data_IF_400356127068
#
_entry.id   IF_400356127068
#
_cell.length_a   1.000
_cell.length_b   1.000
_cell.length_c   1.000
_cell.angle_alpha   90.00
_cell.angle_beta   90.00
_cell.angle_gamma   90.00
#
_symmetry.space_group_name_H-M   'P 1'
#
loop_
_entity.id
_entity.type
_entity.pdbx_description
1 polymer ?
#
# COMPACT_ATOMS: atom_id res chain seq x y z
N UNK A 1 -6.89 -17.65 20.04
CA UNK A 1 -7.02 -16.49 20.24
C UNK A 1 -7.33 -15.29 19.38
N UNK A 2 -8.42 -15.09 19.77
CA UNK A 2 -8.80 -13.90 18.56
C UNK A 2 -8.17 -12.34 19.39
N UNK A 3 -7.73 -11.44 18.21
CA UNK A 3 -7.17 -10.81 18.81
C UNK A 3 -7.71 -9.27 19.09
N UNK A 4 -9.36 -9.60 18.79
CA UNK A 4 -10.31 -8.29 19.29
C UNK A 4 -10.20 -7.18 18.30
N UNK A 5 -10.18 -7.71 16.95
CA UNK A 5 -10.28 -6.66 16.06
C UNK A 5 -11.31 -6.91 15.29
N UNK A 6 -12.33 -5.77 15.09
CA UNK A 6 -13.81 -5.91 14.06
C UNK A 6 -13.59 -5.74 12.76
N UNK A 7 -14.43 -6.42 11.70
CA UNK A 7 -14.15 -6.01 10.62
C UNK A 7 -15.14 -4.60 10.37
N UNK A 8 -14.45 -3.48 9.95
CA UNK A 8 -14.96 -2.44 9.32
C UNK A 8 -15.46 -2.15 7.58
N UNK A 9 -14.56 -3.19 6.90
CA UNK A 9 -14.84 -3.26 5.63
C UNK A 9 -14.66 -4.69 4.96
N UNK A 10 -15.50 -4.68 4.28
CA UNK A 10 -15.14 -5.90 3.52
C UNK A 10 -15.69 -6.01 2.25
N UNK A 11 -14.31 -5.66 0.86
CA UNK A 11 -14.68 -5.65 -0.26
C UNK A 11 -13.67 -7.34 -0.88
N UNK A 12 -14.09 -7.43 -2.23
CA UNK A 12 -14.11 -8.35 -3.28
C UNK A 12 -12.10 -8.61 -2.84
N UNK A 13 -11.00 -8.04 -2.37
CA UNK A 13 -9.91 -7.67 -2.69
C UNK A 13 -9.18 -7.05 -1.08
N UNK A 14 -10.11 -6.56 -0.35
CA UNK A 14 -9.58 -5.78 0.42
C UNK A 14 -10.42 -6.06 2.23
N UNK A 15 -9.89 -6.60 3.14
CA UNK A 15 -10.68 -6.21 4.64
C UNK A 15 -9.96 -5.56 5.40
N UNK A 16 -10.95 -4.82 6.08
CA UNK A 16 -9.94 -4.02 6.87
C UNK A 16 -10.49 -3.76 8.08
N UNK A 17 -9.28 -4.31 9.20
CA UNK A 17 -9.72 -4.62 11.01
C UNK A 17 -9.71 -3.02 11.24
N UNK A 18 -10.38 -3.08 12.66
CA UNK A 18 -10.28 -1.93 13.32
C UNK A 18 -10.18 -2.32 14.57
N UNK A 19 -9.39 -1.69 15.59
CA UNK A 19 -9.50 -2.00 17.24
C UNK A 19 -8.93 -0.63 17.74
N UNK A 20 -9.91 -0.47 18.53
CA UNK A 20 -9.77 1.45 19.12
C UNK A 20 -9.07 2.27 17.83
N UNK A 21 -7.45 2.72 18.03
CA UNK A 21 -6.56 3.52 17.06
C UNK A 21 -6.02 3.11 16.23
N UNK A 22 -6.52 1.29 15.74
CA UNK A 22 -5.70 1.04 14.94
C UNK A 22 -6.55 0.24 14.16
N UNK A 23 -6.20 0.49 12.52
CA UNK A 23 -6.58 0.07 11.40
C UNK A 23 -5.50 -0.10 10.66
N UNK A 24 -6.09 -1.63 10.44
CA UNK A 24 -5.22 -2.90 9.38
C UNK A 24 -5.51 -3.17 8.05
N UNK A 25 -5.38 -2.64 6.75
CA UNK A 25 -6.17 -2.52 6.03
C UNK A 25 -5.53 -4.01 5.41
N UNK A 26 -5.80 -5.46 4.94
CA UNK A 26 -5.26 -6.64 4.15
C UNK A 26 -5.47 -6.50 2.86
N UNK A 27 -4.53 -6.14 1.91
CA UNK A 27 -4.97 -6.53 0.58
C UNK A 27 -4.39 -7.71 0.07
N UNK A 28 -5.43 -8.32 -1.14
CA UNK A 28 -5.01 -9.18 -1.76
C UNK A 28 -4.50 -8.42 -3.27
N UNK A 29 -5.37 -7.51 -3.42
CA UNK A 29 -5.09 -6.51 -4.63
C UNK A 29 -5.43 -5.01 -4.04
N UNK A 30 -4.52 -3.50 -4.17
CA UNK A 30 -4.95 -2.71 -3.68
C UNK A 30 -6.12 -1.98 -5.34
N UNK A 31 -7.10 -1.77 -4.69
CA UNK A 31 -8.40 -1.81 -5.28
C UNK A 31 -9.49 -0.70 -4.52
N UNK A 32 -10.11 0.15 -5.33
CA UNK A 32 -11.51 0.42 -5.03
C UNK A 32 -12.79 0.28 -5.95
N UNK A 33 -13.66 0.09 -5.28
CA UNK A 33 -14.88 -0.51 -5.64
C UNK A 33 -14.87 -1.69 -6.31
N UNK A 34 -14.37 -2.88 -6.25
CA UNK A 34 -13.62 -3.75 -7.08
C UNK A 34 -12.74 -3.70 -8.12
N UNK A 35 -12.40 -2.01 -8.57
CA UNK A 35 -11.81 -1.84 -9.63
C UNK A 35 -9.78 -2.49 -9.32
N UNK A 36 -9.22 -3.02 -9.35
CA UNK A 36 -7.99 -3.20 -9.10
C UNK A 36 -7.04 -2.06 -9.70
N UNK A 37 -6.45 -1.32 -8.96
CA UNK A 37 -5.45 0.07 -9.59
C UNK A 37 -3.64 -0.67 -9.59
N UNK A 38 -3.75 -1.54 -8.55
CA UNK A 38 -2.66 -2.53 -8.65
C UNK A 38 -2.26 -3.73 -8.40
N UNK A 39 -1.99 -4.07 -8.75
CA UNK A 39 -1.58 -6.23 -9.17
C UNK A 39 -0.74 -6.22 -8.06
N UNK A 40 -1.75 -6.44 -6.60
CA UNK A 40 -0.82 -6.57 -5.47
C UNK A 40 0.19 -8.36 -5.81
N UNK A 41 0.04 -9.31 -6.56
CA UNK A 41 0.98 -10.22 -6.82
C UNK A 41 2.40 -9.91 -7.38
N UNK A 42 2.24 -9.08 -8.40
CA UNK A 42 3.29 -8.64 -8.77
C UNK A 42 3.90 -7.64 -7.43
N UNK A 43 3.62 -6.68 -6.77
CA UNK A 43 3.59 -6.31 -5.69
C UNK A 43 4.90 -6.58 -4.88
N UNK A 44 4.15 -7.98 -4.77
CA UNK A 44 5.12 -8.95 -4.00
C UNK A 44 6.44 -10.11 -4.39
N UNK A 45 6.56 -9.61 -5.58
CA UNK A 45 7.91 -9.87 -6.24
C UNK A 45 9.19 -8.57 -5.59
N UNK A 46 8.75 -7.29 -5.76
CA UNK A 46 9.52 -6.21 -4.90
C UNK A 46 9.26 -6.36 -3.12
N UNK A 47 9.36 -7.20 -2.56
CA UNK A 47 9.35 -7.58 -1.32
C UNK A 47 11.09 -7.47 -0.75
N UNK A 48 11.29 -6.73 -0.06
CA UNK A 48 12.49 -6.64 1.17
C UNK A 48 12.26 -6.84 2.46
N UNK A 49 13.08 -7.10 3.11
CA UNK A 49 13.37 -7.17 4.75
C UNK A 49 13.93 -5.80 5.08
N UNK A 50 13.05 -5.69 6.55
CA UNK A 50 13.21 -4.20 6.81
C UNK A 50 13.13 -4.80 8.56
N UNK A 51 14.01 -3.43 9.04
CA UNK A 51 13.56 -3.45 10.74
C UNK A 51 12.65 -2.12 11.38
N UNK A 52 12.31 -2.79 11.74
CA UNK A 52 10.70 -1.78 12.36
C UNK A 52 10.48 -2.31 13.68
N UNK A 53 11.47 -1.05 14.22
CA UNK A 53 10.94 -1.48 16.17
C UNK A 53 12.01 -2.78 16.97
N UNK A 54 12.97 -2.37 16.00
CA UNK A 54 13.90 -4.13 17.08
C UNK A 54 13.76 -5.63 16.28
N UNK A 55 12.00 -5.46 15.38
CA UNK A 55 11.34 -6.66 14.67
C UNK A 55 11.53 -6.70 13.20
N UNK A 56 12.47 -7.47 12.53
CA UNK A 56 12.54 -8.24 10.93
C UNK A 56 11.30 -8.35 10.34
N UNK A 57 10.59 -7.68 9.81
CA UNK A 57 9.64 -7.69 8.71
C UNK A 57 9.47 -7.48 7.14
N UNK A 58 8.79 -7.99 6.46
CA UNK A 58 8.83 -8.19 4.90
C UNK A 58 7.91 -6.72 4.49
N UNK A 59 8.41 -5.97 3.92
CA UNK A 59 7.96 -5.02 3.54
C UNK A 59 8.46 -4.73 1.74
N UNK A 60 8.09 -3.52 1.26
CA UNK A 60 8.40 -3.30 -0.27
C UNK A 60 9.56 -2.61 -0.40
N UNK A 61 10.09 -2.84 -1.23
CA UNK A 61 11.54 -1.77 -1.95
C UNK A 61 10.98 -0.49 -1.79
N UNK A 62 11.31 0.86 -1.31
CA UNK A 62 11.22 2.15 -0.71
C UNK A 62 10.42 2.56 -2.26
N UNK A 63 11.07 2.55 -3.20
CA UNK A 63 10.41 3.03 -4.56
C UNK A 63 9.25 2.59 -5.02
N UNK A 64 8.89 1.59 -4.60
CA UNK A 64 7.32 0.33 -4.54
C UNK A 64 6.68 0.91 -3.83
N UNK A 65 7.18 1.04 -2.28
CA UNK A 65 5.89 1.77 -1.36
C UNK A 65 5.62 3.55 -1.86
N UNK A 66 6.87 4.05 -2.55
CA UNK A 66 6.53 5.46 -3.41
C UNK A 66 5.51 5.55 -4.42
N UNK A 67 5.29 4.81 -4.86
CA UNK A 67 4.13 4.07 -6.19
C UNK A 67 3.21 3.91 -5.35
N UNK A 68 2.84 3.21 -4.34
CA UNK A 68 1.46 2.20 -3.74
C UNK A 68 0.73 3.52 -3.01
N UNK A 69 2.55 4.63 -2.38
CA UNK A 69 1.44 5.35 -1.82
C UNK A 69 0.98 6.72 -2.80
N UNK A 70 1.48 6.83 -3.75
CA UNK A 70 1.03 7.59 -4.72
C UNK A 70 -0.22 7.53 -5.21
N UNK A 71 -0.17 6.11 -5.51
CA UNK A 71 -1.63 5.76 -5.96
C UNK A 71 -2.61 5.53 -5.63
N UNK A 72 -2.45 5.37 -4.02
CA UNK A 72 -3.51 5.15 -2.98
C UNK A 72 -4.32 6.48 -2.52
N UNK A 73 -3.07 7.26 -2.71
CA UNK A 73 -3.80 8.71 -2.66
C UNK A 73 -4.34 9.21 -3.80
N UNK A 74 -4.29 9.07 -5.10
CA UNK A 74 -5.21 9.33 -5.99
C UNK A 74 -6.38 8.83 -6.22
N UNK A 75 -6.31 7.34 -5.87
CA UNK A 75 -7.25 6.42 -6.62
C UNK A 75 -8.43 6.16 -5.65
N UNK A 76 -7.51 5.69 -4.49
CA UNK A 76 -8.16 5.36 -3.27
C UNK A 76 -8.86 6.68 -2.27
N UNK A 77 -7.94 7.42 -1.94
CA UNK A 77 -8.44 8.42 -0.72
C UNK A 77 -9.02 9.54 -1.24
N UNK A 78 -8.46 9.99 -3.09
CA UNK A 78 -8.83 11.33 -3.46
C UNK A 78 -8.00 12.18 -2.58
N UNK A 79 -7.14 12.55 -1.74
CA UNK A 79 -6.72 13.47 -0.90
C UNK A 79 -5.35 12.78 -0.94
N UNK A 80 -4.59 14.34 -1.31
CA UNK A 80 -2.71 13.65 -0.60
C UNK A 80 -2.45 14.45 0.42
N UNK A 81 -1.57 13.23 1.60
CA UNK A 81 -1.34 13.85 2.96
C UNK A 81 0.11 13.93 3.12
N UNK A 82 0.32 14.38 4.12
CA UNK A 82 1.42 15.23 4.27
C UNK A 82 2.54 13.86 4.17
N UNK A 83 1.92 12.08 4.59
CA UNK A 83 2.64 11.67 4.83
C UNK A 83 2.93 10.72 3.45
N UNK A 84 1.96 11.36 2.57
CA UNK A 84 2.30 10.51 0.95
C UNK A 84 2.98 11.44 0.82
N UNK A 85 3.42 12.89 0.89
CA UNK A 85 4.09 13.62 0.36
C UNK A 85 5.56 13.12 0.68
N UNK A 86 6.06 12.86 1.70
CA UNK A 86 7.12 12.57 2.29
C UNK A 86 7.87 11.26 2.02
N UNK A 87 6.80 10.45 1.84
CA UNK A 87 7.13 8.67 0.97
C UNK A 87 7.48 8.98 -0.54
N UNK A 88 6.82 10.00 -1.15
CA UNK A 88 7.27 10.43 -2.45
C UNK A 88 8.42 10.97 -2.84
N UNK A 89 8.32 12.15 -2.27
CA UNK A 89 9.52 12.89 -2.04
C UNK A 89 11.06 12.32 -1.31
N UNK A 90 11.04 11.51 -0.66
CA UNK A 90 12.19 10.97 0.06
C UNK A 90 12.20 9.34 -0.93
N UNK A 91 11.69 8.38 -1.34
CA UNK A 91 11.89 7.13 -1.68
C UNK A 91 11.47 7.09 -3.30
N UNK A 92 11.11 7.79 -3.63
CA UNK A 92 10.61 7.72 -5.39
C UNK A 92 11.82 8.14 -6.34
N UNK A 93 12.43 7.32 -6.93
CA UNK A 93 13.00 7.18 -8.14
C UNK A 93 12.99 6.84 -9.75
N UNK A 94 13.57 6.41 -10.51
CA UNK A 94 13.65 6.47 -12.23
C UNK A 94 12.33 4.93 -11.57
N UNK A 95 13.03 4.13 -10.92
CA UNK A 95 12.63 3.53 -10.78
C UNK A 95 10.88 3.23 -10.94
N UNK A 96 10.99 4.37 -9.45
CA UNK A 96 9.06 4.07 -9.53
C UNK A 96 8.27 4.70 -10.63
N UNK A 97 8.85 5.39 -11.01
CA UNK A 97 8.24 5.89 -12.39
C UNK A 97 7.92 4.76 -13.42
N UNK A 98 9.11 4.04 -13.84
CA UNK A 98 9.47 2.89 -14.73
C UNK A 98 8.58 1.54 -14.54
N UNK A 99 8.94 1.46 -13.05
CA UNK A 99 7.34 0.47 -12.40
C UNK A 99 6.06 1.24 -13.02
N UNK A 100 5.45 2.37 -12.60
CA UNK A 100 4.11 2.70 -12.65
C UNK A 100 4.03 2.53 -14.00
N UNK A 101 4.83 2.74 -15.06
CA UNK A 101 4.54 2.55 -16.35
C UNK A 101 4.41 0.95 -16.89
N UNK A 102 4.85 0.05 -16.37
CA UNK A 102 5.19 -1.36 -16.40
C UNK A 102 3.56 -1.65 -15.98
N UNK A 103 3.10 -1.16 -14.68
CA UNK A 103 1.83 -1.63 -14.03
C UNK A 103 0.89 -1.23 -14.56
N UNK A 104 1.41 -0.19 -15.84
CA UNK A 104 -0.09 1.08 -15.94
C UNK A 104 -0.55 1.57 -14.75
N UNK A 105 -0.51 1.64 -13.88
CA UNK A 105 -0.70 2.86 -12.63
C UNK A 105 0.00 4.45 -13.27
N UNK A 106 -0.93 5.32 -13.70
CA UNK A 106 -0.77 6.65 -14.08
C UNK A 106 -1.22 7.32 -12.68
N UNK A 107 0.21 7.92 -12.55
CA UNK A 107 0.80 8.89 -11.13
C UNK A 107 0.50 10.47 -12.18
#
# INVERSE_FOLDING_TARGET
>A
MELGYNIAVKDSYCITFVKSDSIIDLYVHPSLGGMIFIDGGKLLEYKCLREFNGVEIISLESYVEALVSAAHAIYKERIYTLNDYFTVKEWATEETFKLAKKTKVYL
#
